data_IF_484275654716
#
_entry.id   IF_484275654716
#
_cell.length_a   1.000
_cell.length_b   1.000
_cell.length_c   1.000
_cell.angle_alpha   90.00
_cell.angle_beta   90.00
_cell.angle_gamma   90.00
#
_symmetry.space_group_name_H-M   'P 1'
#
loop_
_entity.id
_entity.type
_entity.pdbx_description
1 polymer ?
#
# COMPACT_ATOMS: atom_id res chain seq x y z
N UNK A 1 5.80 17.74 2.71
CA UNK A 1 4.52 18.39 3.70
C UNK A 1 4.49 18.22 5.29
N UNK A 2 4.97 18.85 6.04
CA UNK A 2 4.95 18.61 7.77
C UNK A 2 3.97 17.06 7.75
N UNK A 3 4.45 16.31 9.55
CA UNK A 3 3.20 15.93 9.74
C UNK A 3 1.84 16.37 10.77
N UNK A 4 2.56 18.10 11.28
CA UNK A 4 2.15 18.27 11.71
C UNK A 4 0.82 19.09 10.79
N UNK A 5 1.12 19.76 9.80
CA UNK A 5 -0.13 20.10 8.98
C UNK A 5 -0.81 19.04 8.04
N UNK A 6 -0.34 17.90 7.98
CA UNK A 6 -1.43 17.04 7.70
C UNK A 6 -2.47 16.69 8.52
N UNK A 7 -1.68 16.43 9.81
CA UNK A 7 -2.39 16.46 11.24
C UNK A 7 -3.79 17.96 11.28
N UNK A 8 -3.47 18.85 11.06
CA UNK A 8 -4.68 19.57 10.70
C UNK A 8 -5.55 19.90 9.94
N UNK A 9 -5.37 19.28 9.08
CA UNK A 9 -6.28 19.32 7.71
C UNK A 9 -7.28 18.16 8.08
N UNK A 10 -6.35 17.06 8.40
CA UNK A 10 -7.08 15.44 9.00
C UNK A 10 -8.13 16.01 9.76
N UNK A 11 -7.71 16.95 11.33
CA UNK A 11 -8.77 16.71 12.35
C UNK A 11 -9.89 17.82 11.49
N UNK A 12 -9.53 18.72 10.60
CA UNK A 12 -10.84 19.40 10.38
C UNK A 12 -11.96 18.88 9.21
N UNK A 13 -11.35 17.82 8.49
CA UNK A 13 -11.69 16.47 8.00
C UNK A 13 -12.88 15.72 8.46
N UNK A 14 -12.14 15.23 9.61
CA UNK A 14 -12.79 13.99 10.42
C UNK A 14 -13.88 14.98 11.60
N UNK A 15 -13.46 16.27 12.37
CA UNK A 15 -14.58 17.05 12.95
C UNK A 15 -16.00 17.34 11.76
N UNK A 16 -15.77 17.25 10.70
CA UNK A 16 -17.05 17.30 9.64
C UNK A 16 -17.68 15.81 9.55
N UNK A 17 -17.36 14.77 10.07
CA UNK A 17 -18.02 13.63 10.28
C UNK A 17 -17.52 13.01 8.71
N UNK A 18 -16.43 13.40 7.83
CA UNK A 18 -15.96 12.82 6.59
C UNK A 18 -14.81 11.86 7.14
N UNK A 19 -14.70 10.43 6.66
CA UNK A 19 -14.20 9.37 6.78
C UNK A 19 -13.20 9.47 6.35
N UNK A 20 -11.87 9.07 6.95
CA UNK A 20 -10.35 9.45 6.20
C UNK A 20 -9.84 7.70 6.11
N UNK A 21 -9.72 7.23 5.08
CA UNK A 21 -9.51 6.14 4.30
C UNK A 21 -8.09 6.18 3.96
N UNK A 22 -6.88 5.77 4.70
CA UNK A 22 -5.43 5.43 4.01
C UNK A 22 -5.42 4.73 3.40
N UNK A 23 -5.08 4.66 2.49
CA UNK A 23 -4.76 3.67 1.21
C UNK A 23 -3.19 3.95 0.89
N UNK A 24 -2.01 3.10 1.03
CA UNK A 24 -0.81 3.36 0.89
C UNK A 24 0.06 2.00 0.56
N UNK A 25 1.40 1.92 0.65
CA UNK A 25 2.17 0.87 0.45
C UNK A 25 2.90 0.46 1.47
N UNK A 26 2.21 1.24 2.58
CA UNK A 26 2.93 0.55 3.77
C UNK A 26 2.35 -0.75 4.54
N UNK A 27 2.79 -1.38 5.60
CA UNK A 27 2.33 -2.63 6.03
C UNK A 27 1.38 -1.89 7.04
N UNK A 28 0.57 -2.98 7.56
CA UNK A 28 -0.37 -2.99 8.33
C UNK A 28 -0.46 -2.63 9.50
N UNK A 29 1.11 -3.10 10.02
CA UNK A 29 1.57 -2.46 11.06
C UNK A 29 2.64 -1.15 11.17
N UNK A 30 2.86 -0.33 10.74
CA UNK A 30 3.42 1.06 10.01
C UNK A 30 1.66 2.05 10.24
N UNK A 31 0.70 1.15 9.34
CA UNK A 31 -0.66 1.97 9.35
C UNK A 31 -1.66 1.84 10.60
N UNK A 32 -1.18 1.02 11.24
CA UNK A 32 -2.12 1.16 12.47
C UNK A 32 -1.31 2.06 13.67
N UNK A 33 -0.30 2.22 13.49
CA UNK A 33 0.46 3.46 14.43
C UNK A 33 0.40 4.43 13.78
N UNK A 34 0.07 4.54 12.57
CA UNK A 34 -0.15 6.13 11.71
C UNK A 34 -1.56 6.17 12.27
N UNK A 35 -2.41 5.77 12.05
CA UNK A 35 -4.00 5.65 12.47
C UNK A 35 -3.88 6.17 13.76
N UNK A 36 -3.20 5.52 14.92
CA UNK A 36 -3.24 5.81 16.55
C UNK A 36 -2.78 7.25 16.33
N UNK A 37 -1.87 7.31 16.08
CA UNK A 37 -1.01 9.34 16.01
C UNK A 37 -2.03 10.35 15.77
N UNK A 38 -2.76 9.50 14.94
CA UNK A 38 -3.86 11.31 13.63
C UNK A 38 -5.13 10.64 14.19
N UNK A 39 -5.44 9.69 14.79
CA UNK A 39 -6.95 9.32 15.59
C UNK A 39 -7.68 8.81 14.50
N UNK A 40 -7.59 8.16 13.85
CA UNK A 40 -8.26 8.01 12.38
C UNK A 40 -8.89 6.29 12.58
N UNK A 41 -10.06 6.40 12.84
CA UNK A 41 -10.91 5.24 13.73
C UNK A 41 -11.19 4.12 12.16
N UNK A 42 -11.42 4.92 10.78
CA UNK A 42 -12.00 4.13 9.87
C UNK A 42 -11.06 3.05 9.17
N UNK A 43 -11.62 2.32 8.30
CA UNK A 43 -11.06 1.35 7.21
C UNK A 43 -9.40 1.77 6.73
N UNK A 44 -8.88 1.30 6.43
CA UNK A 44 -7.66 1.26 5.78
C UNK A 44 -7.27 0.58 4.65
N UNK A 45 -6.27 0.45 4.06
CA UNK A 45 -5.90 -0.14 2.44
C UNK A 45 -4.69 0.22 2.58
N UNK A 46 -3.80 -1.50 3.35
CA UNK A 46 -2.15 -1.45 2.99
C UNK A 46 -1.46 -2.08 1.50
N UNK A 47 -0.27 -2.19 1.73
CA UNK A 47 0.86 -2.87 0.79
C UNK A 47 -0.43 -2.78 -0.72
N UNK A 48 -0.15 -1.56 -1.43
CA UNK A 48 -0.70 -1.26 -2.72
C UNK A 48 -1.94 -1.72 -2.77
N UNK A 49 -3.27 -1.37 -2.34
CA UNK A 49 -4.37 -2.31 -2.16
C UNK A 49 -4.48 -3.51 -2.10
N UNK A 50 -3.38 -4.52 -1.51
CA UNK A 50 -3.12 -6.18 -0.95
C UNK A 50 -4.17 -6.34 -0.43
N UNK A 51 -4.60 -5.39 0.79
CA UNK A 51 -5.66 -5.57 2.01
C UNK A 51 -6.37 -4.56 2.52
N UNK A 52 -7.70 -4.81 2.64
CA UNK A 52 -8.69 -3.55 3.03
C UNK A 52 -9.01 -4.21 4.75
N UNK A 53 -8.46 -3.41 5.52
CA UNK A 53 -9.30 -3.48 7.11
C UNK A 53 -10.47 -2.71 7.52
N UNK A 54 -11.41 -3.46 7.86
CA UNK A 54 -12.52 -2.72 7.97
C UNK A 54 -12.83 -2.82 10.13
N UNK A 55 -12.52 -1.70 10.58
CA UNK A 55 -12.76 -2.06 12.00
C UNK A 55 -14.39 -2.60 12.31
N UNK A 56 -14.23 -3.72 13.37
CA UNK A 56 -15.44 -4.58 13.50
C UNK A 56 -16.64 -3.56 14.33
N UNK A 57 -16.23 -2.61 14.74
CA UNK A 57 -16.93 -1.17 15.43
C UNK A 57 -17.92 -0.18 14.76
N UNK A 58 -17.95 -0.67 12.91
CA UNK A 58 -18.82 -0.35 12.25
C UNK A 58 -19.93 -0.47 12.16
N UNK A 59 -20.77 0.05 11.58
CA UNK A 59 -22.00 -0.41 10.69
C UNK A 59 -22.28 -1.22 9.43
N UNK A 60 -20.56 -1.32 9.34
CA UNK A 60 -20.13 -2.20 7.92
C UNK A 60 -20.35 -3.69 8.52
N UNK A 61 -21.03 -4.67 7.48
CA UNK A 61 -21.20 -5.99 7.78
C UNK A 61 -20.44 -6.57 7.70
N UNK A 62 -19.72 -8.10 8.11
CA UNK A 62 -18.67 -8.46 8.14
C UNK A 62 -19.09 -8.88 6.94
N UNK A 63 -17.78 -8.11 5.41
CA UNK A 63 -17.56 -8.15 4.25
C UNK A 63 -17.53 -9.45 3.91
N UNK A 64 -17.93 -9.57 2.36
CA UNK A 64 -17.94 -10.97 1.76
C UNK A 64 -16.44 -11.71 1.70
N UNK A 65 -15.96 -12.78 2.10
CA UNK A 65 -14.80 -13.32 1.93
C UNK A 65 -13.31 -12.53 2.90
N UNK A 66 -13.82 -12.15 3.81
CA UNK A 66 -13.36 -11.30 4.83
C UNK A 66 -13.19 -12.69 6.01
N UNK A 67 -11.53 -12.40 6.53
CA UNK A 67 -11.54 -12.84 7.66
C UNK A 67 -11.34 -11.96 8.95
N UNK A 68 -11.57 -12.57 9.86
CA UNK A 68 -10.70 -11.63 11.28
C UNK A 68 -9.90 -11.87 11.50
N UNK A 69 -8.95 -10.68 12.21
CA UNK A 69 -7.66 -10.09 12.25
C UNK A 69 -7.73 -9.36 13.09
N UNK A 70 -7.49 -9.25 14.51
CA UNK A 70 -6.97 -8.14 15.54
C UNK A 70 -7.68 -6.77 15.54
N UNK A 71 -9.48 -7.63 15.47
CA UNK A 71 -10.39 -6.45 15.48
C UNK A 71 -11.01 -5.84 14.51
N UNK A 72 -10.51 -6.05 13.25
CA UNK A 72 -11.03 -5.97 12.15
C UNK A 72 -11.18 -6.99 11.31
N UNK A 73 -12.27 -6.65 10.24
CA UNK A 73 -12.33 -7.53 9.19
C UNK A 73 -11.84 -7.31 7.98
N UNK A 74 -11.03 -8.28 7.53
CA UNK A 74 -9.72 -7.85 6.29
C UNK A 74 -10.06 -9.15 5.37
N UNK A 75 -10.14 -7.66 4.08
CA UNK A 75 -10.59 -9.02 2.96
C UNK A 75 -9.41 -8.48 1.88
N UNK A 76 -8.98 -9.63 1.47
CA UNK A 76 -7.45 -9.95 0.78
C UNK A 76 -7.29 -9.51 -0.45
N UNK A 77 -6.42 -9.23 -1.22
CA UNK A 77 -7.04 -8.90 -2.90
C UNK A 77 -5.53 -8.86 -3.71
N UNK A 78 -4.70 -8.79 -3.00
CA UNK A 78 -3.27 -9.37 -3.34
C UNK A 78 -2.89 -10.74 -2.79
N UNK A 79 -1.64 -11.19 -3.18
CA UNK A 79 -0.86 -12.36 -2.79
C UNK A 79 -0.07 -12.41 -1.37
N UNK A 80 -0.07 -14.04 -1.02
CA UNK A 80 0.32 -13.86 0.19
C UNK A 80 1.97 -13.59 -0.03
N UNK A 81 2.92 -12.85 0.89
CA UNK A 81 4.29 -12.75 1.05
C UNK A 81 4.95 -13.85 -0.05
N UNK A 82 4.76 -15.02 1.04
CA UNK A 82 5.26 -16.69 0.73
C UNK A 82 5.01 -16.85 -0.68
N UNK A 83 4.69 -16.87 -1.41
CA UNK A 83 4.05 -16.95 -2.49
C UNK A 83 5.07 -16.49 -4.22
N UNK A 84 5.74 -14.83 -3.42
CA UNK A 84 6.27 -13.81 -3.73
C UNK A 84 7.56 -14.40 -3.33
N UNK A 85 8.05 -14.98 -2.14
CA UNK A 85 9.60 -15.24 -1.84
C UNK A 85 9.81 -16.67 -2.80
N UNK A 86 9.13 -17.51 -2.95
CA UNK A 86 8.97 -18.91 -3.74
C UNK A 86 9.48 -18.24 -5.17
N UNK A 87 8.93 -17.27 -5.72
CA UNK A 87 9.11 -16.85 -6.97
C UNK A 87 10.00 -15.75 -7.00
N UNK A 88 10.99 -15.34 -6.17
CA UNK A 88 12.08 -14.86 -6.32
C UNK A 88 13.23 -16.15 -5.86
N UNK A 89 13.18 -16.92 -5.39
CA UNK A 89 13.81 -17.93 -5.06
C UNK A 89 13.83 -18.54 -6.70
N UNK A 90 13.36 -19.30 -6.84
CA UNK A 90 13.12 -19.74 -8.26
C UNK A 90 13.66 -19.22 -9.39
N UNK A 91 13.34 -17.39 -9.23
CA UNK A 91 13.89 -16.70 -10.32
C UNK A 91 15.76 -16.53 -10.04
N UNK A 92 16.12 -16.41 -8.77
CA UNK A 92 17.54 -16.08 -8.41
C UNK A 92 18.33 -17.38 -8.10
N UNK A 93 17.74 -18.68 -8.37
CA UNK A 93 18.81 -20.23 -8.12
C UNK A 93 19.80 -19.54 -8.95
N UNK A 94 19.96 -19.38 -9.36
CA UNK A 94 21.44 -19.05 -10.19
C UNK A 94 22.23 -17.83 -9.99
N UNK A 95 21.78 -17.61 -8.90
CA UNK A 95 22.35 -15.86 -8.51
C UNK A 95 22.58 -14.88 -9.51
N UNK A 96 21.05 -15.03 -10.71
CA UNK A 96 21.48 -14.01 -11.89
C UNK A 96 20.79 -12.58 -11.52
N UNK A 97 20.32 -12.35 -10.43
CA UNK A 97 19.83 -10.85 -10.14
C UNK A 97 20.66 -10.52 -8.97
N UNK A 98 21.18 -9.30 -8.45
CA UNK A 98 21.87 -8.80 -7.45
C UNK A 98 20.81 -7.64 -6.88
N UNK A 99 20.16 -8.61 -5.93
CA UNK A 99 19.10 -7.73 -4.79
C UNK A 99 19.29 -8.28 -3.20
N UNK A 100 18.95 -7.63 -2.79
CA UNK A 100 18.40 -8.13 -0.86
C UNK A 100 17.19 -7.93 -0.98
N UNK A 101 16.28 -8.73 -0.36
CA UNK A 101 15.42 -8.53 0.27
C UNK A 101 15.20 -7.67 1.50
N UNK A 102 14.51 -6.34 1.70
CA UNK A 102 14.29 -6.29 3.21
C UNK A 102 14.10 -6.80 4.27
N UNK A 103 13.23 -7.94 4.13
CA UNK A 103 12.75 -8.69 4.92
C UNK A 103 13.99 -10.21 5.52
N UNK A 104 15.05 -10.29 4.79
CA UNK A 104 16.12 -10.76 4.78
C UNK A 104 17.34 -9.94 5.26
N UNK A 105 17.08 -8.73 5.34
CA UNK A 105 18.24 -7.90 6.17
C UNK A 105 17.88 -8.05 8.01
N UNK A 106 18.76 -7.59 8.34
CA UNK A 106 18.88 -7.19 9.66
C UNK A 106 17.55 -5.86 10.10
N UNK A 107 16.98 -5.61 11.34
CA UNK A 107 16.46 -4.57 11.06
C UNK A 107 17.10 -2.72 11.11
N UNK A 108 18.98 -3.09 12.08
CA UNK A 108 19.49 -2.33 11.42
C UNK A 108 19.85 -2.01 10.23
N UNK A 109 20.37 -2.90 9.55
CA UNK A 109 20.35 -2.91 7.99
C UNK A 109 18.93 -2.35 7.32
N UNK A 110 18.01 -2.66 7.56
CA UNK A 110 16.92 -1.86 7.03
C UNK A 110 16.74 -0.30 7.18
N UNK A 111 16.93 0.01 8.49
CA UNK A 111 17.34 1.08 8.97
C UNK A 111 18.67 2.28 8.17
N UNK A 112 19.39 1.56 8.00
CA UNK A 112 20.49 2.20 7.18
C UNK A 112 20.38 2.48 5.98
N UNK A 113 19.62 1.88 5.16
CA UNK A 113 19.75 1.60 3.15
C UNK A 113 17.94 2.51 3.69
N UNK A 114 16.86 2.74 4.94
CA UNK A 114 15.94 3.18 4.46
C UNK A 114 16.04 4.94 5.04
N UNK A 115 16.90 5.44 5.84
CA UNK A 115 16.70 6.19 6.79
C UNK A 115 15.51 6.51 7.88
N UNK A 116 15.19 5.33 8.04
CA UNK A 116 13.88 5.00 9.19
C UNK A 116 14.76 4.65 10.61
N UNK A 117 14.12 5.14 11.37
CA UNK A 117 14.44 4.76 12.94
C UNK A 117 14.29 3.01 13.20
N UNK A 118 14.67 2.37 14.05
CA UNK A 118 14.89 0.77 14.12
C UNK A 118 13.30 0.34 14.63
N UNK A 119 12.57 1.10 14.95
CA UNK A 119 11.39 0.64 15.34
C UNK A 119 10.29 0.61 14.30
N UNK A 120 10.24 1.90 13.17
CA UNK A 120 9.78 2.47 11.97
C UNK A 120 10.29 1.13 10.87
N UNK A 121 11.49 0.55 11.06
CA UNK A 121 12.29 -0.32 10.19
C UNK A 121 11.91 -2.01 10.49
N UNK A 122 11.87 -2.02 11.75
CA UNK A 122 10.60 -3.11 12.00
C UNK A 122 9.88 -3.37 11.31
N UNK A 123 8.76 -2.21 11.55
CA UNK A 123 7.28 -2.65 11.38
C UNK A 123 7.41 -2.44 9.56
N UNK A 124 8.20 -1.37 8.88
CA UNK A 124 8.74 -1.74 7.38
C UNK A 124 8.60 -3.20 6.64
N UNK A 125 9.55 -4.06 7.74
CA UNK A 125 9.64 -5.68 7.53
C UNK A 125 8.40 -6.58 7.91
N UNK A 126 7.73 -5.89 8.85
CA UNK A 126 6.45 -7.24 8.50
C UNK A 126 5.21 -7.04 7.46
N UNK A 127 6.05 -7.26 6.05
CA UNK A 127 5.35 -7.31 5.24
C UNK A 127 4.05 -9.07 4.56
N UNK A 128 3.24 -8.86 4.61
CA UNK A 128 2.07 -10.12 4.25
C UNK A 128 1.97 -9.94 3.11
N UNK A 129 1.48 -9.22 1.53
CA UNK A 129 1.50 -8.98 0.48
C UNK A 129 2.48 -8.65 -0.74
N UNK A 130 3.74 -8.34 -0.30
CA UNK A 130 4.36 -7.81 -1.10
C UNK A 130 5.50 -7.97 -0.36
N UNK A 131 7.10 -7.35 -1.19
CA UNK A 131 8.08 -7.70 -1.36
C UNK A 131 9.07 -6.29 -0.89
N UNK A 132 9.87 -6.01 -0.63
CA UNK A 132 10.54 -4.57 -1.15
C UNK A 132 12.04 -5.15 -1.12
N UNK A 133 12.55 -4.99 -2.21
CA UNK A 133 13.99 -5.19 -2.98
C UNK A 133 15.07 -4.07 -2.95
N UNK A 134 15.82 -4.24 -2.09
CA UNK A 134 17.07 -3.39 -2.43
C UNK A 134 17.62 -3.26 -3.50
N UNK A 135 17.47 -3.23 -4.52
CA UNK A 135 18.09 -3.41 -6.00
C UNK A 135 19.69 -3.32 -6.12
N UNK A 136 20.44 -3.91 -6.42
CA UNK A 136 21.77 -3.41 -6.71
C UNK A 136 22.61 -4.26 -8.09
N UNK A 137 21.79 -4.22 -8.91
CA UNK A 137 22.04 -5.02 -10.23
C UNK A 137 21.86 -3.51 -11.12
N UNK A 138 21.78 -3.92 -12.58
CA UNK A 138 21.43 -2.38 -14.10
C UNK A 138 20.29 -2.38 -14.07
N UNK A 139 20.33 -1.82 -14.37
CA UNK A 139 18.84 -0.98 -14.87
C UNK A 139 18.35 -2.12 -16.37
N UNK A 140 19.04 -2.58 -17.04
CA UNK A 140 18.85 -3.61 -18.09
C UNK A 140 18.10 -5.09 -17.48
N UNK A 141 19.24 -5.55 -15.77
CA UNK A 141 18.59 -6.38 -15.21
C UNK A 141 17.39 -6.30 -14.56
N UNK A 142 16.81 -4.99 -14.47
CA UNK A 142 15.84 -4.51 -13.98
C UNK A 142 14.62 -4.70 -14.77
N UNK A 143 14.63 -4.07 -15.50
CA UNK A 143 13.84 -4.88 -16.97
C UNK A 143 13.80 -6.01 -17.51
N UNK A 144 14.44 -6.59 -17.39
CA UNK A 144 14.24 -8.31 -17.52
C UNK A 144 13.77 -9.03 -16.64
N UNK A 145 14.10 -8.56 -15.62
CA UNK A 145 13.34 -9.03 -14.07
C UNK A 145 12.29 -9.04 -14.11
N UNK A 146 11.74 -7.47 -14.54
CA UNK A 146 10.15 -7.30 -14.38
C UNK A 146 9.90 -7.78 -15.34
N UNK A 147 9.68 -8.12 -16.79
CA UNK A 147 9.35 -8.73 -17.96
C UNK A 147 8.68 -9.98 -17.55
N UNK A 148 9.48 -10.70 -16.94
CA UNK A 148 9.90 -11.86 -16.67
C UNK A 148 8.55 -12.31 -15.32
N UNK A 149 8.30 -11.78 -14.43
CA UNK A 149 7.31 -10.85 -13.14
C UNK A 149 6.10 -10.91 -13.86
N UNK A 150 6.03 -9.63 -14.80
CA UNK A 150 4.97 -9.66 -15.23
C UNK A 150 4.03 -10.41 -15.79
N UNK A 151 5.29 -11.14 -16.93
CA UNK A 151 4.29 -12.13 -17.77
C UNK A 151 4.10 -13.67 -17.03
N UNK A 152 4.47 -13.51 -15.20
CA UNK A 152 3.99 -14.25 -14.84
C UNK A 152 2.26 -13.77 -13.80
N UNK A 153 2.32 -12.72 -14.46
CA UNK A 153 1.05 -12.15 -13.23
C UNK A 153 1.67 -11.65 -12.25
N UNK A 154 2.27 -10.99 -11.76
CA UNK A 154 3.35 -10.21 -10.55
C UNK A 154 3.21 -8.59 -11.14
N UNK A 155 3.23 -7.39 -10.19
CA UNK A 155 3.50 -6.62 -10.42
C UNK A 155 4.63 -6.16 -9.89
N UNK A 156 5.67 -5.02 -10.60
CA UNK A 156 7.07 -4.63 -10.07
C UNK A 156 6.88 -3.17 -10.39
N UNK A 157 7.39 -2.53 -9.42
CA UNK A 157 7.32 -0.83 -9.42
C UNK A 157 8.73 -0.51 -8.84
N UNK A 158 8.95 0.71 -9.33
CA UNK A 158 10.38 1.04 -8.82
C UNK A 158 9.94 2.55 -8.08
N UNK A 159 10.56 2.55 -6.77
CA UNK A 159 10.61 3.54 -5.58
C UNK A 159 11.92 4.19 -5.71
N UNK A 160 12.52 5.27 -6.21
CA UNK A 160 14.02 5.32 -6.08
C UNK A 160 14.91 3.92 -6.17
N UNK A 161 15.73 3.74 -4.97
CA UNK A 161 16.48 2.29 -5.20
C UNK A 161 15.73 1.12 -4.78
N UNK A 162 14.38 1.00 -4.41
CA UNK A 162 13.60 -0.01 -3.60
C UNK A 162 12.90 -0.56 -5.07
N UNK A 163 12.71 -1.87 -5.34
CA UNK A 163 12.13 -2.29 -6.00
C UNK A 163 10.88 -3.10 -5.17
N UNK A 164 9.64 -2.41 -5.66
CA UNK A 164 8.43 -3.51 -5.19
C UNK A 164 7.97 -4.32 -5.49
N UNK A 165 7.34 -5.67 -5.20
CA UNK A 165 7.13 -6.91 -6.02
C UNK A 165 5.84 -6.93 -5.11
N UNK A 166 4.89 -7.12 -5.98
CA UNK A 166 3.23 -7.61 -5.64
C UNK A 166 2.74 -8.46 -6.36
N UNK A 167 1.52 -8.98 -6.31
CA UNK A 167 0.30 -9.17 -6.90
C UNK A 167 -0.41 -8.34 -7.38
N UNK A 168 -1.27 -8.89 -8.55
CA UNK A 168 -2.00 -7.86 -9.44
C UNK A 168 -2.94 -6.87 -9.14
N UNK A 169 -3.06 -6.69 -7.97
CA UNK A 169 -3.80 -5.46 -6.95
C UNK A 169 -2.89 -4.26 -7.09
N UNK A 170 -4.06 -2.84 -7.09
CA UNK A 170 -3.61 -1.62 -6.66
C UNK A 170 -4.52 -1.34 -5.49
N UNK A 171 -4.44 0.06 -5.39
CA UNK A 171 -5.40 0.84 -4.67
C UNK A 171 -6.39 1.75 -5.20
N UNK A 172 -6.58 1.50 -6.57
CA UNK A 172 -7.78 1.40 -7.04
C UNK A 172 -8.76 0.47 -7.17
N UNK A 173 -8.33 -0.28 -7.54
CA UNK A 173 -8.92 -2.07 -7.46
C UNK A 173 -10.18 -2.09 -6.05
N UNK A 174 -9.21 -1.91 -5.08
CA UNK A 174 -8.98 -2.27 -3.45
C UNK A 174 -10.28 -0.90 -3.52
N UNK A 175 -10.41 0.30 -3.57
CA UNK A 175 -10.93 1.42 -3.21
C UNK A 175 -12.26 1.14 -3.82
N UNK A 176 -12.19 0.73 -4.77
CA UNK A 176 -13.41 0.86 -5.69
C UNK A 176 -14.49 -0.47 -5.14
N UNK A 177 -13.97 -1.74 -4.99
CA UNK A 177 -14.47 -2.33 -4.25
C UNK A 177 -15.08 -2.36 -2.68
N UNK A 178 -14.72 -1.53 -2.25
CA UNK A 178 -14.63 -0.21 -0.83
C UNK A 178 -16.00 0.19 -0.96
N UNK A 179 -15.96 1.80 -1.82
CA UNK A 179 -16.79 1.96 -2.31
C UNK A 179 -18.43 1.46 -3.08
N UNK A 180 -18.30 0.12 -3.45
CA UNK A 180 -18.94 -0.34 -4.25
C UNK A 180 -19.92 -1.16 -2.66
N UNK A 181 -19.15 -1.24 -1.46
CA UNK A 181 -19.59 -1.68 -0.09
C UNK A 181 -19.98 -0.86 0.15
N UNK A 182 -19.65 0.49 0.65
CA UNK A 182 -20.32 1.35 1.28
C UNK A 182 -21.53 1.93 0.69
N UNK A 183 -21.72 2.09 -0.97
CA UNK A 183 -23.21 2.06 -1.12
C UNK A 183 -24.21 0.81 -0.99
N UNK A 184 -23.63 0.23 -1.00
CA UNK A 184 -24.81 -0.46 -0.49
C UNK A 184 -25.21 -0.88 0.55
N UNK A 185 -24.19 -0.81 1.60
CA UNK A 185 -24.78 -1.13 3.33
C UNK A 185 -25.16 0.39 3.91
N UNK A 186 -24.33 1.27 3.58
CA UNK A 186 -24.07 2.64 4.40
C UNK A 186 -25.25 3.50 3.48
N UNK A 187 -24.84 3.95 2.36
CA UNK A 187 -25.81 4.73 1.94
C UNK A 187 -25.77 5.06 0.25
N UNK A 188 -26.51 4.75 -0.48
CA UNK A 188 -26.17 5.00 -2.25
C UNK A 188 -25.45 5.84 -2.62
N UNK A 189 -25.48 7.21 -2.16
CA UNK A 189 -25.30 8.60 -2.31
C UNK A 189 -24.11 8.98 -1.78
N UNK A 190 -23.08 7.92 -1.28
CA UNK A 190 -21.62 8.32 -1.03
C UNK A 190 -20.96 8.51 -2.75
N UNK A 191 -19.98 10.06 -2.21
CA UNK A 191 -19.20 10.37 -3.58
C UNK A 191 -17.67 10.09 -2.61
N UNK A 192 -16.72 9.75 -3.23
CA UNK A 192 -15.91 9.38 -2.82
C UNK A 192 -14.47 10.90 -3.31
N UNK A 193 -13.80 11.32 -2.57
CA UNK A 193 -12.31 11.87 -2.99
C UNK A 193 -10.91 11.10 -2.83
N UNK A 194 -10.74 11.04 -3.71
CA UNK A 194 -9.14 10.54 -3.58
C UNK A 194 -8.01 11.79 -3.54
N UNK A 195 -6.63 11.61 -2.69
CA UNK A 195 -5.74 12.44 -3.32
C UNK A 195 -4.68 11.75 -2.95
N UNK A 196 -3.80 11.67 -4.37
CA UNK A 196 -2.16 11.21 -4.09
C UNK A 196 -1.50 12.09 -5.26
N UNK A 197 -0.37 11.41 -4.93
CA UNK A 197 1.16 12.34 -5.31
C UNK A 197 2.08 11.80 -6.56
N UNK A 198 1.54 10.09 -5.98
CA UNK A 198 3.28 9.07 -7.00
C UNK A 198 1.99 8.76 -8.15
N UNK A 199 2.57 7.79 -8.95
CA UNK A 199 2.31 6.85 -10.04
C UNK A 199 1.63 5.85 -9.20
N UNK A 200 1.73 5.24 -8.10
CA UNK A 200 0.72 4.23 -7.72
C UNK A 200 -1.05 4.64 -7.13
N UNK A 201 -0.70 5.87 -6.85
CA UNK A 201 -2.00 6.40 -6.99
C UNK A 201 -2.54 7.07 -7.74
N UNK A 202 -2.29 6.39 -9.03
CA UNK A 202 -3.01 7.02 -10.20
C UNK A 202 -4.88 6.50 -10.44
N UNK A 203 -4.81 4.92 -10.22
CA UNK A 203 -5.92 4.51 -10.63
C UNK A 203 -6.99 4.17 -9.18
N UNK A 204 -5.66 4.84 -7.99
CA UNK A 204 -6.61 5.37 -6.80
C UNK A 204 -7.89 6.70 -7.27
N UNK A 205 -6.77 7.31 -8.26
CA UNK A 205 -7.53 8.96 -8.53
C UNK A 205 -8.59 9.01 -9.53
N UNK A 206 -8.20 7.94 -10.25
CA UNK A 206 -8.80 7.49 -11.43
C UNK A 206 -10.08 7.29 -11.13
N UNK A 207 -10.35 6.22 -9.95
CA UNK A 207 -11.79 5.71 -9.90
C UNK A 207 -12.39 6.47 -9.13
N UNK A 208 -11.81 7.55 -8.04
CA UNK A 208 -12.89 8.62 -7.31
C UNK A 208 -13.77 9.61 -8.22
N UNK A 209 -15.08 9.86 -7.69
CA UNK A 209 -15.80 11.07 -7.84
C UNK A 209 -14.99 12.63 -8.14
N UNK A 210 -14.35 12.64 -6.69
CA UNK A 210 -13.25 13.68 -7.24
C UNK A 210 -12.03 13.81 -6.82
N UNK A 211 -10.87 13.65 -7.84
CA UNK A 211 -9.32 13.62 -7.38
C UNK A 211 -8.64 15.14 -7.06
N UNK A 212 -7.90 14.79 -5.87
CA UNK A 212 -7.14 15.82 -5.74
C UNK A 212 -5.36 15.34 -5.86
N UNK A 213 -4.94 15.79 -6.99
CA UNK A 213 -3.77 15.56 -6.90
C UNK A 213 -2.69 16.37 -6.74
N UNK A 214 -2.08 15.92 -5.72
CA UNK A 214 -0.95 16.24 -4.89
C UNK A 214 0.34 16.81 -5.38
N UNK A 215 0.84 17.84 -5.32
CA UNK A 215 1.95 18.37 -6.17
C UNK A 215 3.30 17.31 -5.08
N UNK A 216 3.92 16.44 -5.74
CA UNK A 216 5.27 16.10 -5.39
C UNK A 216 6.22 16.70 -5.53
N UNK A 217 6.73 17.03 -4.63
CA UNK A 217 8.22 18.19 -4.49
C UNK A 217 9.18 17.34 -5.42
N UNK A 218 9.50 16.15 -5.70
CA UNK A 218 10.68 15.22 -5.58
C UNK A 218 10.70 14.06 -6.69
N UNK A 219 9.29 13.95 -7.09
CA UNK A 219 8.54 13.51 -8.72
C UNK A 219 8.38 14.42 -9.60
N UNK A 220 8.39 13.02 -10.70
CA UNK A 220 7.46 13.35 -12.00
C UNK A 220 6.14 13.96 -11.61
N UNK A 221 5.48 15.26 -12.35
CA UNK A 221 4.25 15.09 -12.12
C UNK A 221 3.62 13.87 -12.70
N UNK A 222 2.42 13.51 -11.75
CA UNK A 222 1.43 12.42 -12.13
C UNK A 222 0.29 12.52 -13.14
N UNK A 223 0.06 12.37 -14.73
CA UNK A 223 -0.63 12.42 -15.16
C UNK A 223 -2.08 11.95 -15.69
N UNK A 224 -2.87 11.92 -14.85
CA UNK A 224 -4.23 11.35 -15.09
C UNK A 224 -4.84 11.45 -16.79
N UNK A 225 -5.44 10.47 -16.88
CA UNK A 225 -6.01 9.98 -18.08
C UNK A 225 -7.17 10.83 -18.45
#
# INVERSE_FOLDING_TARGET
YSAEEARLVLEKVTAKGIPVIPATSKTYSEVVEFRESMNLTHAFIVENGAALYVPMDTDIRCPMGSKLFEGYWVREFGVKRQALCDVLEALDMNGTYQFKSLTDMRTSEVADVTGLDLASAQRAQHRLYSETLDWRDSETALTAFSDVLTGIGFSVSQGGRFVHLMGPNNKGITAQWFQALLKREVTPDIATIAAGDAPNDRELLEMADYALLMRNARGKPLELQ
#
